data_IF_223289279598
#
_entry.id   IF_223289279598
#
_cell.length_a   1.000
_cell.length_b   1.000
_cell.length_c   1.000
_cell.angle_alpha   90.00
_cell.angle_beta   90.00
_cell.angle_gamma   90.00
#
_symmetry.space_group_name_H-M   'P 1'
#
loop_
_entity.id
_entity.type
_entity.pdbx_description
1 polymer ?
#
# COMPACT_ATOMS: atom_id res chain seq x y z
N UNK A 1 18.76 15.77 -19.84
CA UNK A 1 18.32 14.87 -21.41
C UNK A 1 17.99 13.12 -20.60
N UNK A 2 16.77 12.94 -20.51
CA UNK A 2 16.68 11.47 -19.98
C UNK A 2 17.37 10.75 -21.06
N UNK A 3 17.65 9.35 -20.35
CA UNK A 3 18.23 8.12 -21.24
C UNK A 3 17.35 7.05 -21.05
N UNK A 4 17.21 6.64 -22.25
CA UNK A 4 15.74 5.75 -22.51
C UNK A 4 16.89 4.51 -22.55
N UNK A 5 16.10 3.74 -21.81
CA UNK A 5 16.47 2.22 -21.91
C UNK A 5 16.09 1.64 -22.59
N UNK A 6 16.98 0.57 -23.54
CA UNK A 6 15.47 0.38 -24.95
C UNK A 6 15.36 -1.63 -24.39
N UNK A 7 16.39 -2.26 -23.55
CA UNK A 7 16.16 -3.65 -22.92
C UNK A 7 17.58 -3.56 -22.04
N UNK A 8 17.10 -4.91 -21.46
CA UNK A 8 18.07 -5.59 -20.74
C UNK A 8 18.84 -6.38 -21.82
N UNK A 9 20.40 -6.24 -22.64
CA UNK A 9 21.02 -6.93 -23.28
C UNK A 9 21.63 -8.25 -22.60
N UNK A 10 21.86 -7.78 -21.35
CA UNK A 10 22.56 -9.07 -20.67
C UNK A 10 22.65 -9.21 -19.26
N UNK A 11 22.36 -10.39 -18.62
CA UNK A 11 22.74 -10.18 -17.27
C UNK A 11 23.83 -11.74 -17.06
N UNK A 12 24.01 -11.72 -15.82
CA UNK A 12 25.50 -12.31 -15.66
C UNK A 12 25.35 -12.75 -14.15
N UNK A 13 25.19 -14.03 -13.98
CA UNK A 13 25.48 -14.47 -12.11
C UNK A 13 24.93 -13.34 -11.47
N UNK A 14 23.53 -12.66 -11.49
CA UNK A 14 23.07 -11.96 -11.14
C UNK A 14 21.51 -12.73 -10.80
N UNK A 15 21.62 -12.61 -9.68
CA UNK A 15 20.34 -13.43 -8.81
C UNK A 15 18.97 -14.35 -9.51
N UNK A 16 20.85 -15.98 -10.21
CA UNK A 16 20.19 -16.57 -10.74
C UNK A 16 19.88 -16.80 -12.07
N UNK A 17 19.58 -15.16 -12.56
CA UNK A 17 19.71 -14.95 -13.91
C UNK A 17 20.54 -15.13 -14.55
N UNK A 18 20.98 -16.06 -15.66
CA UNK A 18 21.68 -15.59 -16.75
C UNK A 18 21.37 -15.86 -17.91
N UNK A 19 20.17 -15.54 -18.45
CA UNK A 19 19.42 -15.63 -19.40
C UNK A 19 18.64 -14.54 -19.13
N UNK A 20 17.83 -13.43 -20.28
CA UNK A 20 17.10 -12.52 -20.22
C UNK A 20 16.20 -12.85 -21.75
N UNK A 21 15.07 -12.95 -22.28
CA UNK A 21 14.44 -12.81 -23.02
C UNK A 21 13.41 -12.06 -22.77
N UNK A 22 13.30 -10.74 -23.61
CA UNK A 22 12.84 -9.34 -22.89
C UNK A 22 12.59 -8.50 -24.54
N UNK A 23 11.41 -8.35 -25.09
CA UNK A 23 11.39 -7.02 -25.67
C UNK A 23 11.89 -5.86 -25.41
N UNK A 24 11.91 -5.08 -26.79
CA UNK A 24 12.30 -3.55 -26.07
C UNK A 24 10.94 -2.68 -25.11
N UNK A 25 11.45 -2.16 -24.16
CA UNK A 25 10.66 -1.12 -23.51
C UNK A 25 10.30 -0.25 -23.73
N UNK A 26 8.70 0.03 -23.36
CA UNK A 26 8.36 1.20 -24.16
C UNK A 26 8.25 2.16 -22.77
N UNK A 27 7.41 3.02 -23.13
CA UNK A 27 7.22 4.58 -22.27
C UNK A 27 6.42 4.14 -20.86
N UNK A 28 5.79 2.92 -21.13
CA UNK A 28 5.44 2.30 -19.75
C UNK A 28 5.42 0.68 -20.03
N UNK A 29 5.93 -0.45 -19.29
CA UNK A 29 6.03 -1.79 -19.30
C UNK A 29 5.25 -2.19 -17.96
N UNK A 30 4.20 -2.99 -18.04
CA UNK A 30 3.73 -4.45 -16.81
C UNK A 30 4.62 -5.50 -17.11
N UNK A 31 5.33 -5.93 -15.83
CA UNK A 31 6.26 -7.35 -15.68
C UNK A 31 5.18 -8.22 -14.96
N UNK A 32 4.82 -9.44 -14.99
CA UNK A 32 3.94 -9.69 -14.70
C UNK A 32 4.76 -11.44 -14.86
N UNK A 33 4.42 -12.65 -13.66
CA UNK A 33 4.73 -13.89 -13.55
C UNK A 33 4.95 -14.78 -12.76
N UNK A 34 4.48 -15.98 -12.68
CA UNK A 34 4.48 -16.68 -11.72
C UNK A 34 5.46 -16.57 -10.68
N UNK A 35 5.49 -16.95 -9.07
CA UNK A 35 6.76 -16.82 -8.37
C UNK A 35 7.47 -17.59 -8.85
N UNK A 36 9.10 -17.39 -8.27
CA UNK A 36 10.20 -17.33 -8.72
C UNK A 36 10.56 -17.01 -9.72
N UNK A 37 9.94 -16.50 -11.00
CA UNK A 37 10.22 -16.34 -12.55
C UNK A 37 11.26 -14.90 -12.35
N UNK A 38 11.89 -14.44 -11.08
CA UNK A 38 13.08 -13.60 -11.50
C UNK A 38 12.59 -11.87 -11.74
N UNK A 39 11.22 -11.48 -11.30
CA UNK A 39 10.44 -10.36 -11.41
C UNK A 39 11.20 -9.40 -10.42
N UNK A 40 11.10 -9.96 -9.04
CA UNK A 40 11.69 -9.04 -8.19
C UNK A 40 13.85 -9.07 -9.02
N UNK A 41 14.55 -10.26 -9.01
CA UNK A 41 15.41 -9.76 -9.44
C UNK A 41 15.48 -8.37 -10.35
N UNK A 42 14.66 -8.22 -12.02
CA UNK A 42 14.47 -7.75 -12.57
C UNK A 42 14.23 -6.12 -12.07
N UNK A 43 13.46 -6.05 -11.09
CA UNK A 43 13.34 -5.27 -10.11
C UNK A 43 14.81 -4.15 -9.29
N UNK A 44 15.48 -4.90 -9.12
CA UNK A 44 16.90 -5.14 -8.86
C UNK A 44 17.50 -4.78 -9.29
N UNK A 45 17.58 -5.04 -10.39
CA UNK A 45 18.27 -4.26 -12.14
C UNK A 45 18.15 -3.45 -11.86
N UNK A 46 17.19 -2.59 -12.32
CA UNK A 46 16.42 -1.51 -12.67
C UNK A 46 16.86 -0.08 -11.22
N UNK A 47 17.04 -1.23 -9.97
CA UNK A 47 17.54 -0.36 -9.09
C UNK A 47 18.75 0.06 -8.77
N UNK A 48 19.81 -0.47 -8.94
CA UNK A 48 20.86 -0.26 -9.68
C UNK A 48 21.33 0.77 -10.62
N UNK A 49 20.39 1.07 -11.37
CA UNK A 49 20.40 3.09 -12.13
C UNK A 49 20.30 3.69 -11.44
N UNK A 50 20.39 3.34 -10.03
CA UNK A 50 20.04 4.63 -8.85
C UNK A 50 21.24 5.19 -8.29
N UNK A 51 22.10 5.93 -8.20
CA UNK A 51 22.86 6.46 -8.04
C UNK A 51 23.22 5.99 -6.39
N UNK A 52 22.38 5.65 -5.43
CA UNK A 52 22.17 5.40 -4.39
C UNK A 52 22.50 4.01 -4.33
N UNK A 53 22.42 3.14 -5.20
CA UNK A 53 21.98 1.82 -4.79
C UNK A 53 23.26 1.26 -5.62
N UNK A 54 24.87 1.00 -4.77
CA UNK A 54 25.72 0.54 -6.05
C UNK A 54 26.33 -0.61 -5.73
N UNK A 55 25.82 -1.23 -4.95
CA UNK A 55 26.41 -2.66 -4.71
C UNK A 55 25.82 -3.98 -5.89
N UNK A 56 26.25 -4.05 -6.45
CA UNK A 56 25.81 -5.10 -7.45
C UNK A 56 26.05 -6.45 -6.58
N UNK A 57 27.41 -6.48 -6.26
CA UNK A 57 27.88 -7.70 -5.59
C UNK A 57 27.00 -8.33 -4.42
N UNK A 58 26.02 -7.93 -3.85
CA UNK A 58 24.90 -8.35 -3.12
C UNK A 58 23.80 -9.17 -3.57
N UNK A 59 23.79 -9.13 -4.96
CA UNK A 59 22.91 -9.89 -6.03
C UNK A 59 23.67 -10.54 -6.71
N UNK A 60 24.56 -11.10 -6.53
CA UNK A 60 25.62 -12.13 -6.79
C UNK A 60 24.90 -13.50 -6.59
N UNK A 61 24.71 -14.52 -7.97
CA UNK A 61 24.30 -15.95 -7.80
C UNK A 61 24.99 -16.74 -7.01
N UNK A 62 24.45 -17.45 -6.00
CA UNK A 62 25.16 -18.16 -4.52
C UNK A 62 25.76 -19.14 -5.45
N UNK A 63 25.70 -19.62 -6.72
CA UNK A 63 26.75 -20.91 -6.70
C UNK A 63 27.28 -20.46 -8.20
N UNK A 64 27.82 -19.47 -8.34
CA UNK A 64 28.90 -18.78 -9.32
C UNK A 64 30.21 -18.08 -8.54
N UNK A 65 31.24 -18.47 -8.88
CA UNK A 65 32.46 -17.34 -8.32
C UNK A 65 32.70 -16.15 -9.00
N UNK A 66 31.92 -16.14 -10.45
CA UNK A 66 31.73 -14.60 -11.36
C UNK A 66 31.34 -13.75 -10.64
N UNK A 67 31.69 -12.63 -11.20
CA UNK A 67 31.06 -11.46 -10.54
C UNK A 67 29.73 -11.42 -11.45
N UNK A 68 29.33 -10.47 -10.78
CA UNK A 68 27.86 -9.86 -11.21
C UNK A 68 27.87 -8.88 -12.02
N UNK A 69 27.05 -9.07 -13.45
CA UNK A 69 27.39 -7.96 -14.12
C UNK A 69 25.48 -7.39 -15.16
N UNK A 70 25.49 -6.40 -15.51
CA UNK A 70 24.36 -6.33 -16.22
C UNK A 70 24.81 -5.59 -17.62
N UNK A 71 23.98 -5.62 -18.36
CA UNK A 71 24.46 -4.76 -19.28
C UNK A 71 22.70 -4.04 -19.85
N UNK A 72 22.53 -2.89 -20.29
CA UNK A 72 21.40 -2.32 -20.52
C UNK A 72 21.72 -1.43 -21.83
N UNK A 73 20.83 -2.03 -22.85
CA UNK A 73 21.14 -0.93 -24.23
C UNK A 73 20.10 0.16 -23.85
N UNK A 74 20.77 1.61 -24.52
CA UNK A 74 19.87 2.55 -24.39
C UNK A 74 20.27 3.03 -25.52
N UNK A 75 19.31 4.31 -26.41
CA UNK A 75 19.05 4.69 -27.75
C UNK A 75 20.54 5.58 -27.83
N UNK A 76 21.30 5.56 -26.97
CA UNK A 76 22.74 6.33 -27.55
C UNK A 76 23.89 5.21 -27.11
N UNK A 77 23.51 3.70 -27.13
CA UNK A 77 24.98 2.92 -26.70
C UNK A 77 24.54 1.73 -25.61
N UNK A 78 24.85 1.40 -24.90
CA UNK A 78 25.45 0.31 -23.67
C UNK A 78 25.71 0.83 -22.61
N UNK A 79 24.87 0.90 -21.42
CA UNK A 79 25.89 0.80 -20.21
C UNK A 79 25.74 -0.04 -19.24
N UNK A 80 26.84 -0.90 -18.68
CA UNK A 80 27.26 -2.37 -18.14
C UNK A 80 27.58 -1.61 -16.61
N UNK A 81 26.94 -2.40 -15.73
CA UNK A 81 26.92 -2.49 -14.29
C UNK A 81 27.92 -3.67 -13.68
N UNK A 82 29.15 -3.28 -13.01
CA UNK A 82 29.79 -4.27 -12.82
C UNK A 82 30.49 -3.67 -11.30
N UNK A 83 30.97 -4.61 -11.03
CA UNK A 83 31.54 -4.45 -9.26
C UNK A 83 32.41 -3.12 -9.12
N UNK A 84 32.20 -2.47 -8.35
CA UNK A 84 33.07 -0.51 -8.60
C UNK A 84 32.44 -0.37 -9.89
N UNK A 85 31.47 -0.42 -10.39
CA UNK A 85 31.38 0.69 -11.80
C UNK A 85 30.46 2.22 -11.10
N UNK A 86 30.85 3.12 -11.51
CA UNK A 86 30.69 4.52 -11.19
C UNK A 86 29.47 5.20 -12.61
N UNK A 87 27.86 4.59 -12.18
CA UNK A 87 26.93 5.14 -13.02
C UNK A 87 27.08 6.62 -13.16
N UNK A 88 28.26 7.48 -13.59
CA UNK A 88 28.24 8.99 -13.58
C UNK A 88 26.87 9.41 -14.41
N UNK A 89 25.59 8.97 -14.99
CA UNK A 89 24.62 9.23 -15.74
C UNK A 89 23.65 8.92 -14.81
N UNK A 90 22.49 9.89 -15.13
CA UNK A 90 21.76 10.65 -14.19
C UNK A 90 20.31 9.73 -15.23
N UNK A 91 19.91 8.28 -14.59
CA UNK A 91 18.73 7.37 -15.45
C UNK A 91 17.41 8.29 -14.18
N UNK A 92 16.51 8.40 -14.98
CA UNK A 92 15.66 8.49 -13.98
C UNK A 92 14.27 7.39 -13.99
N UNK A 93 14.73 6.76 -13.38
CA UNK A 93 14.13 5.55 -13.23
C UNK A 93 13.06 5.68 -11.25
N UNK A 94 11.94 5.44 -12.07
CA UNK A 94 11.02 5.13 -10.59
C UNK A 94 10.63 3.70 -10.58
N UNK A 95 10.30 2.88 -9.25
CA UNK A 95 10.39 1.53 -9.42
C UNK A 95 9.13 1.46 -8.14
N UNK A 96 8.01 0.53 -8.50
CA UNK A 96 6.85 0.83 -7.56
C UNK A 96 6.69 -0.55 -7.31
N UNK A 97 7.38 -1.20 -6.84
CA UNK A 97 7.36 -2.63 -6.47
C UNK A 97 6.11 -2.88 -4.98
N UNK A 98 6.42 -4.21 -4.52
CA UNK A 98 5.56 -4.56 -2.95
C UNK A 98 6.28 -3.37 -2.18
N UNK A 99 7.61 -3.44 -2.16
CA UNK A 99 8.25 -2.53 -0.86
C UNK A 99 8.13 -0.95 -0.98
N UNK A 100 8.24 -0.54 -2.33
CA UNK A 100 7.95 0.80 -2.39
C UNK A 100 6.25 1.28 -2.24
N UNK A 101 5.16 -0.31 -2.31
CA UNK A 101 3.65 0.33 -1.53
C UNK A 101 4.05 0.25 -0.38
N UNK A 102 4.31 -0.71 0.59
CA UNK A 102 4.59 -1.20 1.93
C UNK A 102 5.12 0.18 2.64
N UNK A 103 6.33 1.04 2.16
CA UNK A 103 6.96 1.69 2.87
C UNK A 103 6.47 3.33 2.72
N UNK A 104 5.53 3.10 1.06
CA UNK A 104 4.84 4.41 0.87
C UNK A 104 3.48 4.99 0.49
N UNK A 105 3.02 3.50 0.34
CA UNK A 105 1.11 3.61 0.44
C UNK A 105 1.13 3.80 1.94
N UNK A 106 -0.12 4.71 2.18
CA UNK A 106 -0.76 4.99 3.48
C UNK A 106 -1.35 3.19 3.99
N UNK A 107 -0.73 2.48 3.99
CA UNK A 107 -1.50 0.94 4.20
C UNK A 107 -0.68 0.71 5.81
N UNK A 108 -1.71 1.38 6.45
CA UNK A 108 -1.81 0.60 7.54
C UNK A 108 -1.86 -0.53 7.93
N UNK A 109 -1.82 -1.22 9.31
CA UNK A 109 -1.61 -2.87 9.07
C UNK A 109 -2.73 -3.03 8.75
N UNK A 110 -4.22 -2.92 8.45
CA UNK A 110 -5.22 -3.22 8.06
C UNK A 110 -5.46 -3.47 7.04
N UNK A 111 -4.26 -2.71 5.74
CA UNK A 111 -4.70 -3.52 4.56
C UNK A 111 -4.03 -4.58 4.14
N UNK A 112 -4.99 -5.70 4.27
CA UNK A 112 -4.76 -6.92 3.96
C UNK A 112 -5.25 -6.97 2.62
N UNK A 113 -3.86 -7.40 1.42
CA UNK A 113 -3.95 -7.92 0.34
C UNK A 113 -4.58 -9.33 0.47
N UNK A 114 -5.76 -9.61 -0.07
CA UNK A 114 -6.98 -10.57 0.23
C UNK A 114 -6.68 -11.43 -1.00
N UNK A 115 -6.19 -12.16 -1.08
CA UNK A 115 -6.33 -13.03 -2.26
C UNK A 115 -7.64 -14.03 -2.22
N UNK A 116 -8.49 -13.87 -2.79
CA UNK A 116 -9.75 -14.67 -3.57
C UNK A 116 -9.26 -16.11 -4.43
N UNK A 117 -9.67 -17.34 -4.38
CA UNK A 117 -9.47 -18.57 -4.96
C UNK A 117 -9.30 -18.43 -6.23
N UNK A 118 -9.90 -17.56 -6.98
CA UNK A 118 -9.93 -17.55 -8.46
C UNK A 118 -9.31 -16.68 -9.42
N UNK A 119 -7.70 -15.67 -8.77
CA UNK A 119 -6.98 -15.35 -9.71
C UNK A 119 -7.03 -13.55 -9.64
N UNK A 120 -8.01 -13.17 -9.02
CA UNK A 120 -8.52 -11.57 -9.45
C UNK A 120 -7.85 -11.01 -7.59
N UNK A 121 -7.39 -10.04 -8.12
CA UNK A 121 -6.72 -9.21 -7.04
C UNK A 121 -8.03 -7.75 -6.89
N UNK A 122 -8.58 -7.49 -6.07
CA UNK A 122 -9.42 -6.46 -6.00
C UNK A 122 -8.66 -5.51 -5.18
N UNK A 123 -8.51 -4.36 -5.17
CA UNK A 123 -8.18 -3.05 -4.38
C UNK A 123 -9.43 -3.09 -3.61
N UNK A 124 -9.57 -3.70 -2.65
CA UNK A 124 -10.47 -3.77 -1.63
C UNK A 124 -10.23 -1.74 -0.68
N UNK A 125 -10.50 -0.97 -0.62
CA UNK A 125 -10.36 0.01 -0.07
C UNK A 125 -10.31 1.07 -0.71
N UNK A 126 -10.81 1.59 -1.82
CA UNK A 126 -10.66 2.99 -2.09
C UNK A 126 -11.18 3.77 -1.89
N UNK A 127 -10.61 4.19 -0.37
CA UNK A 127 -11.17 5.47 0.09
C UNK A 127 -10.08 5.91 0.53
N UNK A 128 -9.58 7.14 -0.25
CA UNK A 128 -8.70 7.91 0.02
C UNK A 128 -8.52 8.38 1.18
N UNK A 129 -6.87 8.46 2.07
CA UNK A 129 -6.74 8.50 3.66
C UNK A 129 -7.58 9.74 4.45
N UNK A 130 -8.38 10.74 3.71
CA UNK A 130 -9.25 11.97 4.16
C UNK A 130 -10.59 11.19 5.24
N UNK A 131 -11.12 10.68 3.84
CA UNK A 131 -12.51 10.39 4.29
C UNK A 131 -12.42 9.15 5.51
N UNK A 132 -11.76 8.39 5.76
CA UNK A 132 -11.49 7.46 7.29
C UNK A 132 -11.44 8.61 8.30
N UNK A 133 -10.86 9.16 8.43
CA UNK A 133 -10.54 10.05 9.42
C UNK A 133 -11.92 11.41 9.23
N UNK A 134 -12.81 12.03 8.75
CA UNK A 134 -13.99 12.23 8.51
C UNK A 134 -15.09 11.09 9.03
N UNK A 135 -15.10 9.97 8.58
CA UNK A 135 -15.76 9.03 8.94
C UNK A 135 -15.57 8.23 10.39
N UNK A 136 -14.10 8.23 11.23
CA UNK A 136 -14.28 8.00 12.30
C UNK A 136 -14.62 9.30 13.65
N UNK A 137 -14.26 10.94 12.74
CA UNK A 137 -15.01 11.70 13.50
C UNK A 137 -16.89 11.80 13.61
N UNK A 138 -17.04 11.28 12.42
CA UNK A 138 -18.74 10.90 12.40
C UNK A 138 -19.58 9.86 13.50
N UNK A 139 -18.23 8.73 13.69
CA UNK A 139 -18.94 7.96 14.23
C UNK A 139 -18.36 7.87 15.51
N UNK A 140 -17.44 8.89 16.21
CA UNK A 140 -17.28 9.64 17.02
C UNK A 140 -18.52 10.90 17.54
N UNK A 141 -18.77 11.69 16.75
CA UNK A 141 -19.83 12.40 17.11
C UNK A 141 -20.95 11.84 17.11
N UNK A 142 -21.73 11.00 15.81
CA UNK A 142 -22.52 9.38 16.49
C UNK A 142 -22.94 9.13 17.81
N UNK A 143 -21.62 8.65 18.80
CA UNK A 143 -21.76 7.89 19.52
C UNK A 143 -22.15 8.76 20.58
N UNK A 144 -21.56 10.13 20.71
CA UNK A 144 -21.88 11.24 21.50
C UNK A 144 -23.69 11.63 21.45
N UNK A 145 -23.95 11.72 20.37
CA UNK A 145 -25.48 12.05 19.74
C UNK A 145 -25.92 11.05 20.58
N UNK A 146 -25.75 9.89 20.58
CA UNK A 146 -26.38 8.60 21.14
C UNK A 146 -26.58 8.58 22.42
N UNK A 147 -25.74 9.23 23.17
CA UNK A 147 -25.39 8.80 24.60
C UNK A 147 -26.19 10.19 25.21
N UNK A 148 -26.48 11.30 24.65
CA UNK A 148 -27.20 12.47 24.87
C UNK A 148 -28.49 12.11 24.70
N UNK A 149 -29.07 10.86 23.43
CA UNK A 149 -30.45 11.00 23.35
C UNK A 149 -30.68 10.05 24.26
N UNK A 150 -29.73 8.86 24.48
CA UNK A 150 -30.20 8.26 26.07
C UNK A 150 -30.76 8.45 26.99
N UNK A 151 -29.86 9.72 27.50
CA UNK A 151 -29.27 10.65 28.74
C UNK A 151 -31.18 11.01 28.73
N UNK A 152 -31.58 11.81 27.58
CA UNK A 152 -32.71 12.47 27.45
C UNK A 152 -34.06 11.99 27.81
N UNK A 153 -33.55 10.49 27.11
CA UNK A 153 -35.11 9.74 27.34
C UNK A 153 -35.03 9.10 28.93
N UNK A 154 -33.74 8.68 29.50
CA UNK A 154 -34.28 8.26 30.52
C UNK A 154 -34.10 9.83 31.84
N UNK A 155 -33.96 10.65 31.81
CA UNK A 155 -34.80 11.76 32.07
C UNK A 155 -35.95 12.11 31.98
N UNK A 156 -36.59 11.88 31.03
CA UNK A 156 -37.96 12.38 30.66
C UNK A 156 -38.82 11.26 31.20
N UNK A 157 -38.35 9.92 31.21
CA UNK A 157 -38.92 8.52 31.29
C UNK A 157 -39.00 9.11 33.32
N UNK A 158 -38.50 9.20 33.74
CA UNK A 158 -38.14 9.87 35.64
C UNK A 158 -39.29 10.50 35.94
N UNK A 159 -38.79 11.55 34.91
CA UNK A 159 -39.96 12.98 35.45
C UNK A 159 -41.91 12.89 34.56
N UNK A 160 -41.75 11.53 33.86
CA UNK A 160 -43.53 11.20 33.62
C UNK A 160 -43.63 10.42 34.75
N UNK A 161 -42.48 9.42 35.20
CA UNK A 161 -42.85 8.63 36.52
C UNK A 161 -43.43 9.40 37.43
N UNK A 162 -42.66 10.67 37.97
CA UNK A 162 -43.04 11.92 39.00
C UNK A 162 -43.97 12.00 38.90
N UNK A 163 -44.39 12.64 37.29
CA UNK A 163 -45.78 13.62 37.49
C UNK A 163 -47.34 12.29 37.59
N UNK A 164 -46.73 11.09 36.75
CA UNK A 164 -47.67 9.79 37.13
C UNK A 164 -48.07 9.67 38.01
N UNK A 165 -47.21 9.65 39.68
CA UNK A 165 -47.23 9.27 40.69
C UNK A 165 -47.79 10.66 41.31
N UNK A 166 -47.17 11.61 41.18
CA UNK A 166 -48.36 13.26 42.09
C UNK A 166 -50.10 13.21 41.58
N UNK A 167 -50.35 13.23 39.95
CA UNK A 167 -51.63 13.24 39.87
C UNK A 167 -51.95 11.60 40.08
N UNK A 168 -51.79 10.20 40.59
CA UNK A 168 -52.12 9.41 41.47
C UNK A 168 -52.79 9.83 42.94
N UNK A 169 -52.01 10.66 43.20
CA UNK A 169 -52.12 11.21 44.74
C UNK A 169 -53.14 12.26 44.82
N UNK A 170 -53.35 13.21 43.60
CA UNK A 170 -54.43 14.23 43.80
C UNK A 170 -55.80 13.78 43.56
N UNK A 171 -56.06 12.31 42.50
CA UNK A 171 -56.87 11.80 42.31
C UNK A 171 -57.60 10.77 43.77
N UNK A 172 -56.15 10.41 44.70
CA UNK A 172 -56.70 10.46 45.86
C UNK A 172 -57.38 11.41 46.97
N UNK A 173 -56.69 12.31 47.13
CA UNK A 173 -57.11 13.07 47.85
C UNK A 173 -58.44 13.85 47.31
N UNK A 174 -58.43 14.09 45.92
CA UNK A 174 -60.26 14.41 45.25
C UNK A 174 -60.97 13.47 45.83
N UNK A 175 -60.76 12.20 45.72
CA UNK A 175 -62.19 11.49 46.09
C UNK A 175 -62.39 11.30 47.75
N UNK A 176 -61.19 11.51 48.30
CA UNK A 176 -61.35 11.88 49.76
C UNK A 176 -62.73 12.87 50.07
N UNK A 177 -62.54 13.66 49.45
CA UNK A 177 -63.03 15.40 49.28
C UNK A 177 -64.56 15.47 49.35
N UNK A 178 -65.08 14.18 48.57
CA UNK A 178 -66.35 14.00 47.82
C UNK A 178 -67.25 12.61 48.90
#
# INVERSE_FOLDING_TARGET
>A
MAINIKKIKSLKAFCGLDTIEMGEFKHYNVIFGNNGCGKTSLTRAFELLIPKNKHIEKYRTISTDESPSIEFECEKGSYKIEPNSDIGVPFKVEIYNSDFLHNNAPLNSEFGLKKLDDGTIILEGSVLGEETKEINQLKDFREKVEKRQKKIKDENDTENTLIAKQESEIKKYDKEIE
#
